data_IF_812376783988
#
_entry.id   IF_812376783988
#
_cell.length_a   1.000
_cell.length_b   1.000
_cell.length_c   1.000
_cell.angle_alpha   90.00
_cell.angle_beta   90.00
_cell.angle_gamma   90.00
#
_symmetry.space_group_name_H-M   'P 1'
#
loop_
_entity.id
_entity.type
_entity.pdbx_description
1 polymer ?
#
# COMPACT_ATOMS: atom_id res chain seq x y z
N UNK A 1 -4.20 -5.38 15.67
CA UNK A 1 -5.97 -4.13 15.14
C UNK A 1 -4.67 -3.22 14.94
N UNK A 2 -5.21 -2.59 13.96
CA UNK A 2 -4.60 -0.98 12.78
C UNK A 2 -5.07 0.08 13.33
N UNK A 3 -4.92 0.87 14.33
CA UNK A 3 -5.40 2.02 14.70
C UNK A 3 -5.31 3.53 13.59
N UNK A 4 -4.58 3.61 12.28
CA UNK A 4 -4.22 4.28 11.90
C UNK A 4 -5.02 4.16 10.41
N UNK A 5 -5.27 3.39 9.80
CA UNK A 5 -5.80 2.94 8.46
C UNK A 5 -7.64 3.61 8.71
N UNK A 6 -8.22 2.96 10.11
CA UNK A 6 -9.52 3.06 10.14
C UNK A 6 -9.90 4.29 10.59
N UNK A 7 -9.39 4.91 11.93
CA UNK A 7 -9.25 5.83 12.39
C UNK A 7 -9.73 7.12 11.51
N UNK A 8 -9.64 7.76 10.43
CA UNK A 8 -9.84 8.51 9.38
C UNK A 8 -10.65 8.23 8.59
N UNK A 9 -10.86 7.35 8.47
CA UNK A 9 -11.98 6.56 7.55
C UNK A 9 -13.85 6.80 8.08
N UNK A 10 -13.83 6.43 9.26
CA UNK A 10 -15.01 6.41 9.66
C UNK A 10 -16.14 7.18 10.67
N UNK A 11 -14.79 7.77 11.05
CA UNK A 11 -15.36 8.32 12.27
C UNK A 11 -15.14 9.88 12.55
N UNK A 12 -15.23 10.63 11.07
CA UNK A 12 -14.77 11.98 11.01
C UNK A 12 -14.76 12.76 12.00
N UNK A 13 -13.15 11.88 12.56
CA UNK A 13 -12.37 12.52 13.80
C UNK A 13 -12.76 11.27 14.74
N UNK A 14 -13.49 10.44 15.21
CA UNK A 14 -13.85 9.83 16.18
C UNK A 14 -12.57 8.95 16.73
N UNK A 15 -11.97 8.76 18.16
CA UNK A 15 -10.74 8.52 18.34
C UNK A 15 -10.74 6.61 18.41
N UNK A 16 -11.90 6.04 18.06
CA UNK A 16 -11.77 4.69 18.65
C UNK A 16 -12.30 3.43 17.32
N UNK A 17 -11.78 3.97 15.95
CA UNK A 17 -11.64 3.24 14.96
C UNK A 17 -10.77 2.46 15.15
N UNK A 18 -10.87 1.19 15.04
CA UNK A 18 -10.20 -0.07 14.81
C UNK A 18 -10.47 -1.27 13.44
N UNK A 19 -9.69 -1.49 12.76
CA UNK A 19 -9.65 -2.50 11.82
C UNK A 19 -9.17 -4.06 12.43
N UNK A 20 -9.91 -5.15 11.95
CA UNK A 20 -9.91 -6.55 12.38
C UNK A 20 -8.56 -6.78 11.23
N UNK A 21 -7.13 -6.88 11.93
CA UNK A 21 -6.48 -8.04 10.74
C UNK A 21 -6.20 -9.30 11.16
N UNK A 22 -5.83 -10.00 10.48
CA UNK A 22 -5.66 -11.76 10.69
C UNK A 22 -4.85 -12.31 10.05
N UNK A 23 -3.61 -12.97 10.73
CA UNK A 23 -2.41 -13.69 9.77
C UNK A 23 -1.97 -14.49 10.71
N UNK A 24 -1.78 -15.87 9.43
CA UNK A 24 -1.58 -16.98 10.50
C UNK A 24 -0.55 -16.87 11.10
N UNK A 25 -0.76 -17.74 12.04
CA UNK A 25 0.26 -18.08 13.29
C UNK A 25 0.39 -19.86 13.27
N UNK A 26 2.06 -19.76 13.65
CA UNK A 26 2.86 -21.09 14.17
C UNK A 26 3.13 -21.22 15.58
N UNK A 27 3.69 -22.23 15.53
CA UNK A 27 3.78 -22.89 16.81
C UNK A 27 5.27 -23.43 16.55
N UNK A 28 6.37 -22.98 17.81
CA UNK A 28 6.99 -23.74 18.23
C UNK A 28 7.01 -25.04 18.17
N UNK A 29 8.24 -25.73 18.17
CA UNK A 29 8.14 -26.81 19.02
C UNK A 29 7.87 -27.59 20.64
N UNK A 30 8.25 -25.80 21.06
CA UNK A 30 7.85 -26.15 22.61
C UNK A 30 6.78 -25.37 22.47
N UNK A 31 5.51 -25.33 21.76
CA UNK A 31 4.65 -25.02 21.72
C UNK A 31 4.17 -23.01 21.65
N UNK A 32 5.37 -22.66 21.57
CA UNK A 32 5.42 -21.04 22.01
C UNK A 32 4.86 -20.57 20.59
N UNK A 33 4.23 -19.17 20.87
CA UNK A 33 4.17 -18.14 19.34
C UNK A 33 4.89 -17.59 19.01
N UNK A 34 5.56 -17.40 17.76
CA UNK A 34 6.44 -16.66 17.49
C UNK A 34 5.67 -15.03 17.23
N UNK A 35 6.88 -13.98 17.08
CA UNK A 35 6.10 -13.01 16.82
C UNK A 35 5.42 -12.84 15.30
N UNK A 36 4.41 -12.82 15.14
CA UNK A 36 3.90 -12.91 14.13
C UNK A 36 3.90 -11.29 12.91
N UNK A 37 4.28 -11.32 12.07
CA UNK A 37 4.72 -10.33 11.21
C UNK A 37 2.80 -10.45 10.19
N UNK A 38 2.96 -8.71 10.51
CA UNK A 38 1.48 -8.19 9.51
C UNK A 38 2.25 -8.46 8.19
N UNK A 39 1.16 -8.88 7.13
CA UNK A 39 1.68 -9.02 5.66
C UNK A 39 0.35 -8.95 5.00
N UNK A 40 0.58 -8.82 3.22
CA UNK A 40 -0.58 -8.58 3.04
C UNK A 40 -1.04 -9.67 1.92
N UNK A 41 -0.55 -10.98 2.84
CA UNK A 41 -0.72 -12.16 2.36
C UNK A 41 -2.04 -13.13 2.09
N UNK A 42 -3.21 -12.27 3.68
CA UNK A 42 -4.26 -12.87 4.05
C UNK A 42 -4.08 -13.91 4.95
N UNK A 43 -5.25 -14.77 5.08
CA UNK A 43 -5.47 -16.09 5.95
C UNK A 43 -4.46 -17.05 5.18
N UNK A 44 -4.00 -16.97 3.85
CA UNK A 44 -3.45 -18.30 2.41
C UNK A 44 -2.41 -17.98 3.33
N UNK A 45 -1.84 -16.90 4.27
CA UNK A 45 -0.36 -16.99 4.50
C UNK A 45 0.62 -17.17 3.55
N UNK A 46 0.61 -17.40 2.66
CA UNK A 46 1.61 -17.88 1.04
C UNK A 46 1.50 -16.17 0.18
N UNK A 47 3.13 -15.74 -0.18
CA UNK A 47 2.89 -14.37 -0.57
C UNK A 47 2.11 -14.66 -2.15
N UNK A 48 1.84 -13.69 -2.38
CA UNK A 48 0.98 -13.32 -3.68
C UNK A 48 1.30 -13.28 -4.84
N UNK A 49 0.90 -13.79 -5.77
CA UNK A 49 1.62 -14.11 -7.17
C UNK A 49 1.68 -13.06 -7.84
N UNK A 50 3.16 -12.03 -8.07
CA UNK A 50 3.71 -10.88 -8.88
C UNK A 50 2.82 -10.79 -10.17
N UNK A 51 1.82 -10.96 -10.17
CA UNK A 51 0.55 -11.20 -11.97
C UNK A 51 -0.81 -10.47 -11.67
N UNK A 52 -1.09 -9.86 -12.67
CA UNK A 52 -2.61 -9.01 -12.45
C UNK A 52 -2.45 -8.05 -11.54
N UNK A 53 -3.94 -7.58 -10.81
CA UNK A 53 -4.20 -6.19 -10.57
C UNK A 53 -4.11 -6.60 -8.85
N UNK A 54 -3.86 -5.98 -7.82
CA UNK A 54 -4.02 -5.53 -6.69
C UNK A 54 -4.83 -4.58 -6.33
N UNK A 55 -5.78 -4.76 -5.31
CA UNK A 55 -6.30 -2.99 -4.75
C UNK A 55 -5.08 -2.63 -3.52
N UNK A 56 -4.52 -1.34 -3.52
CA UNK A 56 -3.71 -0.84 -2.94
C UNK A 56 -4.23 -1.19 -1.25
N UNK A 57 -5.33 -0.85 -1.35
CA UNK A 57 -5.58 -0.93 0.42
C UNK A 57 -5.61 -2.16 1.01
N UNK A 58 -4.77 -3.60 0.07
CA UNK A 58 -4.01 -4.64 1.04
C UNK A 58 -2.83 -4.12 1.42
N UNK A 59 -2.25 -3.28 1.56
CA UNK A 59 -1.16 -2.32 1.92
C UNK A 59 -1.13 -3.04 3.47
N UNK A 60 -0.50 -3.59 4.15
CA UNK A 60 0.03 -4.09 5.43
C UNK A 60 1.08 -3.24 6.17
N UNK A 61 1.41 -2.10 5.24
CA UNK A 61 2.56 -0.68 5.83
C UNK A 61 1.86 0.66 4.82
N UNK A 62 0.86 1.05 5.89
CA UNK A 62 0.96 3.06 5.08
C UNK A 62 1.31 4.00 6.20
N UNK A 63 2.29 4.52 6.03
CA UNK A 63 3.12 5.55 6.97
C UNK A 63 3.92 6.80 5.70
N UNK A 64 4.59 7.39 6.40
CA UNK A 64 4.83 8.66 6.36
C UNK A 64 6.07 9.18 7.10
N UNK A 65 7.50 10.02 6.88
CA UNK A 65 8.27 10.30 7.68
C UNK A 65 7.92 11.59 8.40
N UNK A 66 6.50 11.94 8.10
CA UNK A 66 6.20 12.80 8.88
C UNK A 66 5.52 12.96 10.59
N UNK A 67 5.72 13.63 11.80
CA UNK A 67 5.62 13.22 13.07
C UNK A 67 3.93 12.63 13.02
N UNK A 68 3.84 11.96 13.29
CA UNK A 68 2.22 11.65 13.78
C UNK A 68 1.81 12.51 14.84
N UNK A 69 0.71 13.48 14.50
CA UNK A 69 0.04 13.42 15.84
C UNK A 69 -1.07 13.17 15.70
N UNK A 70 -1.91 12.95 16.69
CA UNK A 70 -3.22 11.91 16.71
C UNK A 70 -4.13 12.47 16.07
N UNK A 71 -4.33 13.55 15.30
CA UNK A 71 -5.77 14.30 14.85
C UNK A 71 -5.26 15.27 13.55
N UNK A 72 -4.21 14.91 12.80
CA UNK A 72 -3.33 15.64 12.12
C UNK A 72 -4.13 15.46 10.98
N UNK A 73 -4.93 16.13 10.11
CA UNK A 73 -5.39 15.54 8.57
C UNK A 73 -4.00 15.35 7.85
N UNK A 74 -4.26 14.54 6.62
CA UNK A 74 -3.16 14.56 5.39
C UNK A 74 -2.04 13.31 5.84
N UNK A 75 -2.87 12.66 6.70
CA UNK A 75 -1.93 11.37 6.47
C UNK A 75 -2.47 10.33 5.66
N UNK A 76 -1.89 9.36 4.88
CA UNK A 76 -2.08 8.02 4.15
C UNK A 76 -2.77 7.58 4.77
N UNK A 77 -3.94 6.77 3.90
CA UNK A 77 -5.18 6.24 4.91
C UNK A 77 -5.72 5.67 3.88
N UNK A 78 -6.22 4.86 4.38
CA UNK A 78 -7.78 3.77 3.41
C UNK A 78 -8.94 4.40 3.16
N UNK A 79 -9.18 5.01 1.88
CA UNK A 79 -10.49 5.67 1.98
C UNK A 79 -11.29 4.68 0.71
N UNK A 80 -12.56 5.11 1.11
CA UNK A 80 -13.99 3.95 0.52
C UNK A 80 -14.53 5.19 -0.34
N UNK A 81 -14.83 5.14 -1.43
CA UNK A 81 -15.67 5.15 -2.67
C UNK A 81 -17.01 4.78 -1.92
N UNK A 82 -18.00 5.98 -2.09
CA UNK A 82 -19.24 5.53 -1.72
C UNK A 82 -19.81 5.45 -2.75
N UNK A 83 -19.94 3.76 -3.07
CA UNK A 83 -21.23 3.47 -4.02
C UNK A 83 -22.32 2.96 -3.76
N UNK A 84 -23.14 3.40 -3.79
CA UNK A 84 -24.54 2.64 -2.93
C UNK A 84 -24.73 1.40 -4.21
N UNK A 85 -24.42 0.45 -2.92
CA UNK A 85 -25.02 -0.74 -3.39
C UNK A 85 -24.06 -2.17 -4.49
N UNK A 86 -22.64 -1.40 -4.76
CA UNK A 86 -21.52 -1.99 -5.73
C UNK A 86 -20.92 -2.23 -4.69
N UNK A 87 -19.45 -2.54 -5.57
CA UNK A 87 -18.29 -2.94 -4.82
C UNK A 87 -17.79 -1.70 -4.74
N UNK A 88 -17.06 -2.12 -3.31
CA UNK A 88 -16.36 -1.09 -2.13
C UNK A 88 -14.87 -0.85 -3.01
N UNK A 89 -14.97 0.03 -3.66
CA UNK A 89 -13.59 0.98 -4.20
C UNK A 89 -12.86 1.45 -2.78
N UNK A 90 -12.02 1.37 -2.52
CA UNK A 90 -10.76 1.38 -1.53
C UNK A 90 -9.85 1.67 -2.47
N UNK A 91 -9.26 2.97 -1.62
CA UNK A 91 -7.70 3.31 -2.25
C UNK A 91 -7.20 4.05 -1.25
N UNK A 92 -6.21 4.31 -1.14
CA UNK A 92 -5.03 5.32 -0.28
C UNK A 92 -4.81 6.55 -0.80
N UNK A 93 -5.60 7.03 0.33
CA UNK A 93 -5.40 9.24 0.21
C UNK A 93 -4.63 9.09 0.91
N UNK A 94 -4.19 10.82 0.29
CA UNK A 94 -3.50 11.76 1.25
C UNK A 94 -1.53 11.33 1.04
N UNK A 95 -1.82 10.49 0.10
CA UNK A 95 0.03 10.02 -0.46
C UNK A 95 0.98 11.45 -0.77
N UNK A 96 1.19 12.06 0.22
CA UNK A 96 2.13 12.83 0.03
C UNK A 96 3.55 12.95 -0.30
N UNK A 97 4.51 14.37 -0.76
CA UNK A 97 5.91 13.31 -0.20
C UNK A 97 6.25 12.45 0.56
N UNK A 98 7.02 11.36 0.40
CA UNK A 98 7.15 10.38 1.38
C UNK A 98 6.52 9.76 1.58
N UNK A 99 5.51 9.76 1.74
CA UNK A 99 4.27 8.66 1.80
C UNK A 99 4.45 7.53 1.12
N UNK A 100 4.38 6.07 1.92
CA UNK A 100 4.60 5.03 1.34
C UNK A 100 3.67 3.98 1.64
N UNK A 101 3.06 3.22 0.86
CA UNK A 101 2.61 1.87 1.01
C UNK A 101 3.14 0.91 0.99
N UNK A 102 3.34 0.02 1.47
CA UNK A 102 4.31 -1.01 2.17
C UNK A 102 3.30 -2.86 1.78
N UNK A 103 3.90 -3.59 0.62
CA UNK A 103 3.09 -4.83 0.50
C UNK A 103 4.01 -5.93 0.81
N UNK A 104 3.59 -6.92 1.88
CA UNK A 104 4.73 -8.10 2.01
C UNK A 104 3.37 -9.56 1.93
N UNK A 105 3.77 -10.14 1.21
CA UNK A 105 5.23 -10.40 0.08
C UNK A 105 4.50 -10.84 -1.58
N UNK A 106 5.08 -10.30 -2.10
CA UNK A 106 4.99 -11.03 -3.97
C UNK A 106 6.00 -12.08 -3.83
N UNK A 107 5.52 -13.06 -4.58
CA UNK A 107 6.14 -14.05 -5.35
C UNK A 107 6.32 -13.15 -7.14
N UNK A 108 7.70 -12.97 -7.35
CA UNK A 108 7.99 -12.16 -8.69
C UNK A 108 8.26 -13.51 -9.60
N UNK A 109 7.97 -13.61 -10.85
CA UNK A 109 8.74 -14.53 -11.94
C UNK A 109 8.43 -13.74 -13.13
N UNK A 110 9.60 -12.85 -13.51
CA UNK A 110 9.39 -12.54 -14.34
C UNK A 110 8.71 -11.24 -14.92
N UNK A 111 8.44 -10.80 -13.90
CA UNK A 111 8.17 -9.25 -14.05
C UNK A 111 8.17 -8.23 -14.78
N UNK A 112 7.73 -8.04 -16.13
CA UNK A 112 8.44 -6.72 -17.08
C UNK A 112 8.63 -5.43 -16.59
N UNK A 113 7.06 -5.22 -16.31
CA UNK A 113 6.02 -4.17 -15.89
C UNK A 113 5.15 -3.76 -14.64
N UNK A 114 5.65 -2.78 -13.86
CA UNK A 114 4.65 -2.87 -12.66
C UNK A 114 3.77 -1.35 -13.07
N UNK A 115 2.81 -0.84 -12.76
CA UNK A 115 2.06 0.27 -12.82
C UNK A 115 0.73 0.16 -11.89
N UNK A 116 0.84 1.47 -11.39
CA UNK A 116 0.05 1.60 -10.64
C UNK A 116 -1.05 2.57 -11.23
N UNK A 117 -2.15 2.64 -10.58
CA UNK A 117 -3.56 3.17 -10.71
C UNK A 117 -3.87 4.48 -9.44
N UNK A 118 -3.34 5.84 -10.29
CA UNK A 118 -3.58 7.20 -9.32
C UNK A 118 -4.38 7.85 -9.56
N UNK A 119 -4.99 8.73 -8.61
CA UNK A 119 -5.58 10.41 -9.22
C UNK A 119 -5.24 11.47 -7.89
N UNK A 120 -5.09 12.17 -8.43
CA UNK A 120 -4.81 13.23 -7.68
C UNK A 120 -4.04 15.03 -8.35
N UNK A 121 -4.10 16.08 -7.10
CA UNK A 121 -3.25 17.06 -7.41
C UNK A 121 -2.10 16.90 -7.08
N UNK A 122 -0.86 16.28 -7.95
CA UNK A 122 0.59 15.94 -7.48
C UNK A 122 0.98 15.55 -8.70
N UNK A 123 2.68 16.04 -8.76
CA UNK A 123 3.76 16.15 -9.40
C UNK A 123 4.82 15.20 -9.23
N UNK A 124 5.57 14.38 -9.98
CA UNK A 124 6.60 13.45 -9.12
C UNK A 124 6.44 11.79 -9.70
N UNK A 125 7.08 11.10 -8.82
CA UNK A 125 7.36 9.43 -8.96
C UNK A 125 6.85 9.01 -8.28
N UNK A 126 6.13 7.71 -8.10
CA UNK A 126 6.17 6.81 -7.25
C UNK A 126 7.85 6.03 -7.29
N UNK A 127 8.46 5.69 -6.17
CA UNK A 127 9.25 4.84 -6.34
C UNK A 127 8.95 3.49 -5.84
N UNK A 128 9.62 2.60 -6.61
CA UNK A 128 9.95 1.31 -5.97
C UNK A 128 10.79 0.88 -5.00
N UNK A 129 10.99 0.01 -4.10
CA UNK A 129 11.71 -0.65 -3.42
C UNK A 129 11.35 -2.17 -2.76
N UNK A 130 12.17 -3.06 -2.67
CA UNK A 130 12.07 -4.27 -2.36
C UNK A 130 11.98 -4.39 -0.46
N UNK A 131 12.37 -2.93 0.06
CA UNK A 131 13.01 -3.03 1.46
C UNK A 131 12.40 -1.60 2.19
N UNK A 132 11.96 -1.38 2.93
CA UNK A 132 11.71 0.32 3.29
C UNK A 132 12.83 0.99 3.49
N UNK A 133 12.98 1.98 2.95
CA UNK A 133 14.60 3.13 2.82
C UNK A 133 14.74 2.27 2.03
N UNK A 134 14.88 1.13 1.33
CA UNK A 134 15.57 0.71 0.42
C UNK A 134 16.18 1.27 -1.03
N UNK A 135 16.94 0.82 -1.26
CA UNK A 135 17.57 1.01 -3.18
C UNK A 135 16.07 1.16 -3.78
N UNK A 136 15.68 2.29 -5.21
CA UNK A 136 14.94 2.50 -5.96
C UNK A 136 15.36 1.21 -6.93
N UNK A 137 14.11 0.86 -6.97
CA UNK A 137 14.41 -0.50 -8.03
C UNK A 137 13.10 -0.12 -9.33
N UNK A 138 12.86 1.13 -8.92
CA UNK A 138 11.76 1.59 -10.42
C UNK A 138 11.64 2.49 -9.92
N UNK A 139 10.56 3.76 -10.93
CA UNK A 139 10.11 5.31 -11.08
C UNK A 139 9.07 5.27 -11.98
N UNK A 140 7.98 5.61 -10.35
CA UNK A 140 6.48 5.56 -12.17
C UNK A 140 6.04 7.20 -12.01
N UNK A 141 6.51 7.55 -13.14
CA UNK A 141 5.89 9.36 -12.92
C UNK A 141 4.56 8.99 -13.48
N UNK A 142 4.35 9.79 -12.26
CA UNK A 142 2.94 10.43 -12.11
C UNK A 142 2.47 12.04 -12.27
N UNK A 143 1.30 12.24 -12.63
CA UNK A 143 0.57 13.89 -12.85
C UNK A 143 -0.35 14.37 -12.26
N UNK A 144 -0.52 15.31 -12.42
CA UNK A 144 -2.03 15.65 -11.74
C UNK A 144 -3.01 15.47 -12.77
N UNK A 145 -4.07 14.73 -12.39
CA UNK A 145 -5.35 13.96 -13.00
C UNK A 145 -6.24 13.57 -12.13
N UNK A 146 -7.89 14.07 -12.50
CA UNK A 146 -9.23 14.46 -11.59
C UNK A 146 -9.69 12.83 -12.00
N UNK A 147 -9.21 11.96 -13.16
CA UNK A 147 -9.60 10.77 -13.07
C UNK A 147 -8.29 9.61 -12.65
N UNK A 148 -9.07 8.60 -12.01
CA UNK A 148 -8.04 7.25 -12.55
C UNK A 148 -6.95 7.14 -13.26
N UNK A 149 -6.05 7.06 -13.76
CA UNK A 149 -4.79 6.56 -14.86
C UNK A 149 -3.64 6.03 -14.33
N UNK A 150 -3.83 5.24 -15.39
CA UNK A 150 -2.45 4.37 -15.27
C UNK A 150 -1.58 4.89 -15.45
N UNK A 151 -0.34 4.50 -14.68
CA UNK A 151 1.05 4.68 -15.07
C UNK A 151 2.10 3.65 -14.45
N UNK A 152 3.54 3.24 -15.71
CA UNK A 152 4.12 2.33 -15.25
C UNK A 152 5.38 2.53 -15.30
N UNK A 153 6.55 1.24 -15.07
CA UNK A 153 7.79 1.48 -15.19
C UNK A 153 8.35 -0.12 -15.51
N UNK A 154 9.16 -0.20 -16.17
CA UNK A 154 9.97 -1.47 -15.96
C UNK A 154 10.76 -1.35 -14.72
N UNK A 155 10.53 -2.38 -13.42
CA UNK A 155 10.90 -2.59 -12.47
C UNK A 155 12.73 -3.55 -12.28
N UNK A 156 13.44 -3.16 -11.67
CA UNK A 156 14.81 -3.91 -11.38
C UNK A 156 14.73 -4.75 -10.13
N UNK A 157 13.38 -5.93 -10.36
CA UNK A 157 13.46 -6.69 -9.44
C UNK A 157 13.72 -7.80 -9.85
N UNK A 158 14.57 -8.74 -8.50
CA UNK A 158 15.04 -10.22 -9.07
C UNK A 158 13.67 -10.80 -9.12
N UNK A 159 13.90 -12.22 -9.65
CA UNK A 159 12.42 -13.51 -9.60
C UNK A 159 13.36 -13.49 -7.84
N UNK A 160 11.92 -14.09 -7.33
CA UNK A 160 11.91 -14.62 -5.61
C UNK A 160 10.60 -13.92 -5.30
N UNK A 161 10.75 -13.89 -3.78
CA UNK A 161 9.85 -13.35 -3.10
C UNK A 161 10.29 -12.51 -2.62
N UNK A 162 9.77 -11.20 -2.39
CA UNK A 162 10.13 -9.39 -2.44
C UNK A 162 8.52 -8.90 -1.74
N UNK A 163 8.96 -7.96 -0.30
CA UNK A 163 8.26 -7.30 -0.58
C UNK A 163 8.19 -6.12 -1.80
N UNK A 164 6.77 -5.28 -1.39
CA UNK A 164 7.17 -3.85 -2.38
C UNK A 164 6.54 -2.71 -1.83
N UNK A 165 7.45 -1.97 -1.50
CA UNK A 165 7.54 -0.49 -1.36
C UNK A 165 6.92 0.35 -2.52
N UNK A 166 5.98 1.11 -2.20
CA UNK A 166 5.55 2.85 -3.24
C UNK A 166 5.79 3.43 -2.17
N UNK A 167 6.45 4.01 -2.59
CA UNK A 167 6.93 5.94 -2.27
C UNK A 167 6.88 6.88 -2.65
N UNK A 168 5.68 7.82 -2.50
CA UNK A 168 5.61 9.23 -3.80
C UNK A 168 6.20 10.01 -3.34
N UNK A 169 7.32 10.89 -4.07
CA UNK A 169 8.33 11.12 -4.41
C UNK A 169 8.02 12.54 -5.23
N UNK A 170 7.51 13.82 -4.39
CA UNK A 170 7.03 15.15 -5.34
C UNK A 170 5.96 16.25 -4.71
N UNK A 171 5.81 16.81 -5.93
CA UNK A 171 4.67 17.43 -5.01
C UNK A 171 3.39 17.39 -5.23
N UNK A 172 2.51 17.88 -3.92
CA UNK A 172 1.17 17.66 -3.95
C UNK A 172 0.86 16.48 -2.82
N UNK A 173 -0.61 15.80 -3.63
CA UNK A 173 -1.04 15.12 -2.95
C UNK A 173 -1.79 14.26 -3.98
N UNK A 174 -1.59 12.62 -4.25
CA UNK A 174 -2.13 11.78 -5.05
C UNK A 174 -2.68 10.68 -4.39
N UNK A 175 -3.46 10.18 -4.70
CA UNK A 175 -4.22 8.79 -4.72
C UNK A 175 -3.69 7.35 -4.93
N UNK A 176 -3.62 6.26 -4.38
CA UNK A 176 -3.44 5.02 -4.45
C UNK A 176 -4.21 3.96 -4.84
N UNK A 177 -5.02 3.26 -5.93
CA UNK A 177 -5.96 2.84 -6.12
C UNK A 177 -5.58 1.43 -6.10
N UNK A 178 -4.72 0.84 -7.06
CA UNK A 178 -4.41 -0.55 -7.25
C UNK A 178 -2.88 -0.35 -7.70
N UNK A 179 -1.97 -1.33 -7.79
CA UNK A 179 -0.50 -2.30 -8.09
C UNK A 179 -0.95 -3.17 -9.09
N UNK A 180 -0.52 -3.25 -10.16
CA UNK A 180 -0.46 -4.34 -11.24
C UNK A 180 0.62 -5.22 -11.76
N UNK A 181 0.87 -5.68 -12.34
CA UNK A 181 2.12 -6.88 -12.85
C UNK A 181 2.02 -7.05 -13.30
N UNK A 182 3.05 -6.99 -14.93
CA UNK A 182 2.78 -8.06 -16.12
C UNK A 182 4.09 -8.24 -16.45
#
# INVERSE_FOLDING_TARGET
YDWDSFYQRHTNGNWYARQGCAEKISFTEEGLIPQVEITSCGLNGKPLIAQGEYPAYIACHIFTDKPQMYVAPGFPKIMQENTDGEECLSYISDMYNSATAGFKYFEFKGVKEISVATRGYASGVMELSTEMNGKVVGEIPIGYTNVWVKASCKPDIPDGVHALYITFKGEGTTQLRTVSFN
#
